data_IF_950038568323
#
_entry.id   IF_950038568323
#
_cell.length_a   1.000
_cell.length_b   1.000
_cell.length_c   1.000
_cell.angle_alpha   90.00
_cell.angle_beta   90.00
_cell.angle_gamma   90.00
#
_symmetry.space_group_name_H-M   'P 1'
#
loop_
_entity.id
_entity.type
_entity.pdbx_description
1 polymer ?
#
# COMPACT_ATOMS: atom_id res chain seq x y z
N UNK A 1 13.52 24.97 -18.18
CA UNK A 1 13.86 23.70 -17.95
C UNK A 1 13.76 22.25 -17.97
N UNK A 2 14.78 21.77 -18.64
CA UNK A 2 14.60 20.14 -19.12
C UNK A 2 13.92 19.75 -18.26
N UNK A 3 12.93 18.75 -18.75
CA UNK A 3 12.16 17.34 -18.12
C UNK A 3 13.95 16.10 -17.48
N UNK A 4 13.68 16.02 -16.22
CA UNK A 4 14.56 15.56 -16.29
C UNK A 4 14.58 13.57 -16.97
N UNK A 5 15.43 13.34 -17.77
CA UNK A 5 15.47 12.14 -17.94
C UNK A 5 14.55 11.08 -17.53
N UNK A 6 13.68 10.28 -17.88
CA UNK A 6 13.06 9.47 -17.53
C UNK A 6 13.69 8.10 -16.67
N UNK A 7 14.39 7.53 -17.44
CA UNK A 7 15.43 6.63 -16.69
C UNK A 7 16.03 6.95 -15.63
N UNK A 8 16.91 8.21 -15.64
CA UNK A 8 17.34 8.81 -14.40
C UNK A 8 16.68 8.95 -13.28
N UNK A 9 15.69 9.53 -13.59
CA UNK A 9 14.31 9.92 -12.37
C UNK A 9 14.14 8.58 -11.47
N UNK A 10 13.59 6.89 -12.27
CA UNK A 10 13.35 6.43 -11.80
C UNK A 10 14.66 5.45 -11.11
N UNK A 11 15.50 5.42 -11.42
CA UNK A 11 16.83 5.46 -10.76
C UNK A 11 17.31 6.34 -9.56
N UNK A 12 17.05 7.62 -9.29
CA UNK A 12 17.12 8.05 -8.08
C UNK A 12 16.02 7.52 -7.14
N UNK A 13 14.77 8.17 -7.43
CA UNK A 13 13.80 7.14 -6.84
C UNK A 13 13.55 6.03 -6.82
N UNK A 14 14.45 4.86 -6.79
CA UNK A 14 14.90 3.54 -5.93
C UNK A 14 15.70 3.74 -5.37
N UNK A 15 16.45 4.66 -4.84
CA UNK A 15 17.29 4.97 -3.86
C UNK A 15 16.48 5.00 -2.66
N UNK A 16 15.44 5.55 -2.53
CA UNK A 16 14.22 5.87 -1.50
C UNK A 16 13.89 4.62 -1.08
N UNK A 17 14.37 4.04 -0.33
CA UNK A 17 13.82 2.41 0.89
C UNK A 17 12.34 2.76 1.56
N UNK A 18 11.89 1.76 0.97
CA UNK A 18 10.34 2.00 1.51
C UNK A 18 9.64 0.59 1.62
N UNK A 19 8.67 0.62 2.87
CA UNK A 19 8.03 -0.04 3.53
C UNK A 19 7.16 -0.89 1.91
N UNK A 20 6.89 -1.86 1.96
CA UNK A 20 5.41 -2.86 0.72
C UNK A 20 4.29 -2.88 1.51
N UNK A 21 3.40 -2.41 1.08
CA UNK A 21 1.66 -2.45 1.77
C UNK A 21 0.84 -3.26 0.51
N UNK A 22 -0.28 -4.24 1.00
CA UNK A 22 -1.14 -3.92 0.12
C UNK A 22 -2.51 -2.94 0.59
N UNK A 23 -3.08 -2.02 -0.57
CA UNK A 23 -4.20 -1.46 -0.37
C UNK A 23 -5.57 -2.52 -0.72
N UNK A 24 -6.44 -2.10 -0.34
CA UNK A 24 -7.83 -3.27 -0.25
C UNK A 24 -9.09 -2.27 0.08
N UNK A 25 -10.26 -2.33 -1.07
CA UNK A 25 -10.87 -2.43 -0.75
C UNK A 25 -12.05 -3.14 -0.87
N UNK A 26 -13.42 -2.94 -0.92
CA UNK A 26 -14.57 -3.56 -2.27
C UNK A 26 -15.14 -2.81 -3.22
N UNK A 27 -15.38 -3.48 -4.09
CA UNK A 27 -16.18 -2.73 -5.66
C UNK A 27 -17.60 -3.09 -4.76
N UNK A 28 -18.43 -2.04 -5.85
CA UNK A 28 -19.92 -1.77 -5.84
C UNK A 28 -20.44 -3.40 -5.89
N UNK A 29 -19.68 -4.55 -6.54
CA UNK A 29 -20.64 -5.70 -6.43
C UNK A 29 -20.40 -6.37 -5.11
N UNK A 30 -19.83 -6.18 -4.10
CA UNK A 30 -18.78 -6.55 -3.41
C UNK A 30 -17.75 -7.48 -3.05
N UNK A 31 -16.78 -8.07 -4.36
CA UNK A 31 -15.52 -7.88 -4.53
C UNK A 31 -14.79 -7.49 -3.94
N UNK A 32 -13.60 -8.00 -3.45
CA UNK A 32 -12.87 -7.63 -2.82
C UNK A 32 -11.53 -7.26 -3.83
N UNK A 33 -10.60 -5.85 -4.02
CA UNK A 33 -10.10 -4.88 -4.69
C UNK A 33 -8.68 -5.21 -3.74
N UNK A 34 -7.42 -5.42 -4.40
CA UNK A 34 -6.05 -5.26 -3.74
C UNK A 34 -5.53 -4.73 -5.00
N UNK A 35 -3.96 -3.85 -4.14
CA UNK A 35 -2.86 -4.31 -4.70
C UNK A 35 -1.59 -3.63 -4.20
N UNK A 36 -0.63 -3.98 -4.28
CA UNK A 36 0.93 -3.58 -4.19
C UNK A 36 0.96 -2.62 -4.18
N UNK A 37 1.36 -1.53 -3.04
CA UNK A 37 2.10 0.04 -3.30
C UNK A 37 3.18 -0.01 -1.95
N UNK A 38 3.90 0.86 -3.10
CA UNK A 38 5.30 1.25 -2.20
C UNK A 38 4.97 2.80 -1.59
N UNK A 39 3.76 3.06 -2.15
CA UNK A 39 3.41 4.88 -2.54
C UNK A 39 3.51 5.21 -0.37
N UNK A 40 2.61 4.32 0.39
CA UNK A 40 2.30 4.86 1.24
C UNK A 40 3.19 5.30 2.51
N UNK A 41 2.59 6.75 2.98
CA UNK A 41 3.44 7.23 4.09
C UNK A 41 2.54 7.93 5.28
N UNK A 42 2.88 8.10 6.17
CA UNK A 42 2.20 9.23 7.47
C UNK A 42 1.82 10.33 6.88
N UNK A 43 1.01 11.11 7.02
CA UNK A 43 1.08 12.76 6.98
C UNK A 43 0.49 13.32 8.49
N UNK A 44 -0.25 12.87 9.35
CA UNK A 44 -0.96 13.72 10.19
C UNK A 44 -0.77 12.86 11.57
N UNK A 45 -0.77 13.15 13.11
CA UNK A 45 -1.62 12.18 13.63
C UNK A 45 -2.64 13.02 14.49
N UNK A 46 -3.32 14.32 14.44
CA UNK A 46 -3.88 15.38 15.04
C UNK A 46 -4.70 15.96 13.49
N UNK A 47 -5.66 15.62 12.87
CA UNK A 47 -6.33 14.40 13.02
C UNK A 47 -5.73 13.13 12.35
N UNK A 48 -5.66 11.85 12.31
CA UNK A 48 -4.74 10.90 11.75
C UNK A 48 -4.76 10.19 10.22
N UNK A 49 -3.78 11.34 9.78
CA UNK A 49 -3.90 10.70 8.45
C UNK A 49 -2.75 10.44 7.72
N UNK A 50 -3.07 9.76 6.67
CA UNK A 50 -2.21 8.43 5.66
C UNK A 50 -2.61 9.08 4.33
N UNK A 51 -1.55 9.08 3.63
CA UNK A 51 -1.38 8.98 2.18
C UNK A 51 -0.80 7.82 1.22
N UNK A 52 -1.39 7.22 0.34
CA UNK A 52 -0.93 6.35 -0.94
C UNK A 52 -0.81 6.74 -2.15
N UNK A 53 -0.51 6.43 -3.21
CA UNK A 53 -0.88 6.56 -4.88
C UNK A 53 -1.11 5.77 -5.53
N UNK A 54 -2.25 5.94 -6.54
CA UNK A 54 -2.26 5.09 -7.97
C UNK A 54 -2.49 5.54 -9.10
N UNK A 55 -2.08 4.43 -9.96
CA UNK A 55 -1.55 4.69 -11.06
C UNK A 55 -2.73 5.19 -11.91
N UNK A 56 -3.13 5.94 -12.78
CA UNK A 56 -4.27 6.60 -13.51
C UNK A 56 -4.83 5.32 -14.39
N UNK A 57 -3.80 4.78 -15.11
CA UNK A 57 -4.20 3.38 -15.18
C UNK A 57 -4.59 2.26 -15.17
N UNK A 58 -4.71 2.23 -13.69
CA UNK A 58 -4.98 0.82 -12.91
C UNK A 58 -6.47 0.52 -13.36
N UNK A 59 -6.67 -0.96 -13.06
CA UNK A 59 -8.07 -1.15 -13.25
C UNK A 59 -8.66 -1.28 -12.18
N UNK A 60 -8.44 -0.88 -11.63
CA UNK A 60 -8.31 -0.62 -9.45
C UNK A 60 -8.95 0.94 -9.34
N UNK A 61 -8.75 1.79 -10.21
CA UNK A 61 -8.87 3.03 -9.91
C UNK A 61 -10.32 3.05 -9.30
N UNK A 62 -11.09 2.96 -10.57
CA UNK A 62 -12.74 3.36 -10.06
C UNK A 62 -13.34 2.69 -8.83
N UNK A 63 -12.88 1.80 -8.53
CA UNK A 63 -13.13 0.74 -7.16
C UNK A 63 -12.88 1.74 -6.33
N UNK A 64 -11.51 2.79 -5.91
CA UNK A 64 -10.63 3.23 -4.75
C UNK A 64 -11.56 4.95 -5.17
N UNK A 65 -11.55 4.86 -5.79
CA UNK A 65 -12.53 6.29 -5.94
C UNK A 65 -13.73 6.89 -5.24
N UNK A 66 -14.29 5.23 -5.65
CA UNK A 66 -15.84 5.12 -5.62
C UNK A 66 -15.91 5.43 -3.74
N UNK A 67 -15.08 4.39 -3.26
CA UNK A 67 -15.25 3.51 -2.04
C UNK A 67 -15.24 4.93 -0.88
N UNK A 68 -15.92 4.44 0.21
CA UNK A 68 -15.96 5.14 1.24
C UNK A 68 -14.78 4.82 2.43
N UNK A 69 -14.17 3.38 2.32
CA UNK A 69 -13.56 2.68 3.32
C UNK A 69 -12.40 1.94 2.27
N UNK A 70 -11.35 1.99 2.65
CA UNK A 70 -10.14 1.20 2.08
C UNK A 70 -9.61 0.60 3.43
N UNK A 71 -8.75 -0.05 3.27
CA UNK A 71 -7.63 -0.99 4.42
C UNK A 71 -6.29 -0.63 3.79
N UNK A 72 -4.92 -1.16 4.46
CA UNK A 72 -3.53 -0.87 4.17
C UNK A 72 -3.44 -1.79 5.14
N UNK A 73 -2.53 -3.06 4.51
CA UNK A 73 -2.01 -4.19 5.01
C UNK A 73 -0.31 -4.07 4.63
N UNK A 74 0.19 -3.68 6.10
CA UNK A 74 1.89 -3.31 5.50
C UNK A 74 2.54 -4.57 5.82
N UNK A 75 2.93 -5.27 4.97
CA UNK A 75 3.55 -6.64 4.67
C UNK A 75 4.88 -6.95 5.67
N UNK A 76 4.36 -8.34 6.27
CA UNK A 76 5.90 -9.17 7.00
C UNK A 76 6.71 -9.08 5.98
N UNK A 77 7.87 -9.46 6.08
CA UNK A 77 9.03 -10.48 5.65
C UNK A 77 8.81 -11.37 5.20
N UNK A 78 7.78 -12.24 5.72
CA UNK A 78 7.52 -13.92 5.44
C UNK A 78 6.01 -13.78 4.25
N UNK A 79 5.71 -12.03 4.01
CA UNK A 79 4.61 -11.97 2.90
C UNK A 79 4.60 -11.39 1.43
N UNK A 80 6.53 -11.65 1.01
CA UNK A 80 7.12 -11.26 -0.51
C UNK A 80 6.46 -12.20 -1.44
N UNK A 81 5.62 -12.98 -1.03
CA UNK A 81 5.16 -13.87 -2.59
C UNK A 81 3.49 -13.16 -2.36
N UNK A 82 3.26 -12.87 -0.76
CA UNK A 82 1.87 -11.81 -1.32
C UNK A 82 2.24 -10.98 -1.78
N UNK A 83 3.05 -9.99 -1.19
CA UNK A 83 3.39 -8.56 -2.15
C UNK A 83 3.28 -8.77 -3.69
N UNK A 84 3.62 -9.96 -3.98
CA UNK A 84 4.10 -10.36 -5.64
C UNK A 84 2.88 -10.23 -6.91
N UNK A 85 2.01 -11.27 -5.75
CA UNK A 85 1.23 -11.59 -6.45
C UNK A 85 -0.12 -10.34 -6.27
N UNK A 86 0.08 -9.83 -5.68
CA UNK A 86 -0.96 -8.57 -6.14
C UNK A 86 -0.12 -7.21 -6.39
N UNK A 87 1.28 -7.33 -6.73
CA UNK A 87 1.76 -6.44 -7.48
C UNK A 87 1.55 -6.86 -9.10
N UNK A 88 1.29 -8.53 -9.45
CA UNK A 88 1.20 -8.95 -10.73
C UNK A 88 -0.29 -8.28 -11.79
N UNK A 89 -0.49 -8.68 -12.69
CA UNK A 89 -1.01 -8.18 -13.47
C UNK A 89 -2.18 -8.85 -13.95
N UNK A 90 -2.51 -9.62 -12.42
CA UNK A 90 -4.00 -10.98 -13.01
C UNK A 90 -4.97 -10.90 -12.26
N UNK A 91 -6.04 -11.39 -13.24
CA UNK A 91 -7.66 -10.78 -12.64
C UNK A 91 -7.74 -11.04 -11.49
N UNK A 92 -7.72 -12.32 -10.95
CA UNK A 92 -8.34 -12.68 -9.47
C UNK A 92 -6.91 -12.70 -8.65
N UNK A 93 -6.78 -11.70 -8.04
CA UNK A 93 -5.53 -11.76 -7.31
C UNK A 93 -5.78 -12.57 -5.50
N UNK A 94 -6.63 -12.24 -5.01
CA UNK A 94 -7.45 -13.16 -3.82
C UNK A 94 -7.89 -14.81 -3.92
N UNK A 95 -8.07 -14.98 -5.36
CA UNK A 95 -8.29 -16.47 -5.43
C UNK A 95 -7.29 -16.79 -4.57
N UNK A 96 -7.80 -18.47 -3.86
CA UNK A 96 -6.57 -19.19 -2.96
C UNK A 96 -6.36 -18.04 -1.33
N UNK A 97 -6.47 -16.89 -1.33
CA UNK A 97 -5.61 -16.12 -0.30
C UNK A 97 -6.47 -15.92 0.85
N UNK A 98 -6.25 -15.84 1.64
CA UNK A 98 -7.25 -15.91 2.77
C UNK A 98 -7.01 -14.69 2.89
N UNK A 99 -7.49 -14.07 4.13
CA UNK A 99 -8.08 -12.43 4.51
C UNK A 99 -9.03 -12.60 5.09
N UNK A 100 -9.02 -11.87 5.99
CA UNK A 100 -10.22 -11.29 7.55
C UNK A 100 -11.08 -9.96 6.79
N UNK A 101 -11.57 -9.56 7.68
CA UNK A 101 -12.51 -8.48 7.00
C UNK A 101 -12.38 -7.27 8.20
N UNK A 102 -12.16 -5.74 8.81
CA UNK A 102 -11.87 -5.39 9.11
C UNK A 102 -13.28 -4.54 9.83
N UNK A 103 -13.77 -3.87 10.79
CA UNK A 103 -15.34 -3.18 11.05
C UNK A 103 -15.93 -2.53 9.87
N UNK A 104 -15.70 -2.09 9.02
CA UNK A 104 -16.10 -1.71 7.73
C UNK A 104 -16.23 -2.51 6.61
N UNK A 105 -15.67 -3.90 6.85
CA UNK A 105 -15.87 -4.87 6.06
C UNK A 105 -14.61 -5.02 4.89
N UNK A 106 -13.62 -4.45 5.02
CA UNK A 106 -12.52 -4.23 3.95
C UNK A 106 -11.66 -5.23 4.19
N UNK A 107 -10.93 -5.97 3.12
CA UNK A 107 -10.27 -7.14 4.12
C UNK A 107 -9.07 -6.73 4.24
N UNK A 108 -8.58 -7.64 5.42
CA UNK A 108 -7.33 -7.44 5.86
C UNK A 108 -6.13 -8.84 5.93
N UNK A 109 -5.01 -9.19 5.72
CA UNK A 109 -3.93 -10.42 5.85
C UNK A 109 -3.62 -9.92 7.34
N UNK A 110 -3.49 -11.41 7.38
CA UNK A 110 -3.05 -12.20 9.14
C UNK A 110 -1.80 -11.74 8.39
N UNK A 111 -0.66 -11.99 9.81
CA UNK A 111 0.31 -11.55 9.88
C UNK A 111 1.72 -10.47 9.34
N UNK A 112 0.56 -9.52 9.02
CA UNK A 112 1.26 -8.51 8.74
C UNK A 112 2.05 -7.71 9.49
N UNK A 113 2.61 -6.45 9.71
CA UNK A 113 3.61 -5.89 10.48
C UNK A 113 2.65 -4.92 11.07
N UNK A 114 1.77 -4.38 10.77
CA UNK A 114 0.48 -3.64 10.95
C UNK A 114 0.17 -3.63 10.13
N UNK A 115 -1.51 -2.87 10.52
CA UNK A 115 -2.69 -2.68 9.57
C UNK A 115 -3.57 -1.01 9.97
N UNK A 116 -3.88 -0.69 9.44
CA UNK A 116 -5.21 0.27 8.83
C UNK A 116 -6.05 0.32 8.79
N UNK A 117 -6.82 1.09 9.02
CA UNK A 117 -8.79 1.07 8.56
C UNK A 117 -8.77 2.20 8.36
N UNK A 118 -9.36 3.06 6.95
CA UNK A 118 -8.97 4.05 6.69
C UNK A 118 -10.65 4.83 6.15
N UNK A 119 -11.11 5.68 6.75
CA UNK A 119 -11.99 6.23 5.40
C UNK A 119 -11.43 7.21 4.61
N UNK A 120 -11.74 7.05 3.67
CA UNK A 120 -11.34 7.96 2.13
C UNK A 120 -11.39 9.66 2.57
N UNK A 121 -10.99 10.46 2.66
CA UNK A 121 -10.93 11.59 3.57
C UNK A 121 -11.12 12.57 2.40
N UNK A 122 -9.77 12.27 1.29
CA UNK A 122 -9.60 13.32 -0.26
C UNK A 122 -8.77 12.73 -1.18
N UNK A 123 -8.89 12.98 -2.29
CA UNK A 123 -8.12 12.63 -3.34
C UNK A 123 -7.57 13.99 -4.20
N UNK A 124 -6.21 13.46 -4.64
CA UNK A 124 -5.72 14.90 -5.63
C UNK A 124 -5.00 14.30 -6.88
N UNK A 125 -4.81 15.28 -7.92
CA UNK A 125 -4.37 14.86 -9.31
C UNK A 125 -2.91 15.06 -8.73
N UNK A 126 -2.10 13.97 -8.75
CA UNK A 126 -0.89 13.67 -8.83
C UNK A 126 -0.14 13.46 -9.87
N UNK A 127 -0.30 13.94 -11.39
CA UNK A 127 0.18 13.72 -12.55
C UNK A 127 -0.15 12.45 -13.19
N UNK A 128 0.83 11.21 -13.31
CA UNK A 128 -0.26 10.05 -14.21
C UNK A 128 -0.67 8.89 -12.50
N UNK A 129 -0.94 9.66 -11.30
CA UNK A 129 -0.98 9.01 -10.29
C UNK A 129 -2.43 9.53 -9.54
N UNK A 130 -3.41 9.37 -8.84
CA UNK A 130 -4.36 9.93 -8.11
C UNK A 130 -3.76 9.55 -6.63
N UNK A 131 -3.25 10.44 -5.41
CA UNK A 131 -2.88 10.64 -4.33
C UNK A 131 -3.81 10.22 -3.59
N UNK A 132 -4.31 9.48 -2.67
CA UNK A 132 -5.43 8.95 -1.52
C UNK A 132 -5.28 9.75 -0.39
N UNK A 133 -5.68 10.07 0.01
CA UNK A 133 -5.50 10.49 1.49
C UNK A 133 -6.78 9.99 2.44
N UNK A 134 -6.56 9.32 3.42
CA UNK A 134 -7.41 8.29 4.26
C UNK A 134 -7.20 8.73 6.00
N UNK A 135 -8.32 8.88 6.60
CA UNK A 135 -8.50 8.83 7.79
C UNK A 135 -8.56 7.69 8.66
N UNK A 136 -7.33 7.41 9.16
CA UNK A 136 -7.41 6.24 10.18
C UNK A 136 -8.43 6.55 10.93
N UNK A 137 -9.39 5.11 11.16
CA UNK A 137 -10.69 4.77 11.97
C UNK A 137 -9.99 3.84 12.97
N UNK A 138 -9.28 2.59 12.48
CA UNK A 138 -8.77 1.73 13.25
C UNK A 138 -7.68 1.28 12.81
N UNK A 139 -6.33 0.64 13.91
CA UNK A 139 -5.18 0.40 13.51
C UNK A 139 -4.64 -0.85 14.19
N UNK A 140 -3.32 -1.72 14.08
CA UNK A 140 -3.03 -2.74 14.64
C UNK A 140 -1.26 -3.05 14.06
N UNK A 141 -0.59 -3.32 15.28
CA UNK A 141 0.91 -4.02 14.86
C UNK A 141 1.24 -4.87 15.89
N UNK A 142 2.31 -5.66 14.89
CA UNK A 142 2.51 -6.44 15.55
C UNK A 142 4.27 -6.27 15.86
N UNK A 143 4.90 -7.36 16.26
CA UNK A 143 6.56 -7.43 16.27
C UNK A 143 7.15 -8.35 14.91
N UNK A 144 6.16 -8.44 13.60
CA UNK A 144 6.85 -9.19 13.06
C UNK A 144 8.00 -8.24 12.24
N UNK A 145 8.72 -8.99 11.82
CA UNK A 145 10.07 -7.14 10.79
C UNK A 145 9.31 -7.21 9.68
N UNK A 146 9.07 -6.01 9.48
CA UNK A 146 8.66 -5.33 8.36
C UNK A 146 9.28 -5.58 6.82
N UNK A 147 8.60 -6.09 5.36
CA UNK A 147 9.14 -5.88 4.24
C UNK A 147 9.64 -4.73 3.65
N UNK A 148 10.29 -4.52 3.30
CA UNK A 148 11.07 -3.00 2.22
C UNK A 148 11.37 -3.68 0.94
N UNK A 149 11.07 -2.66 0.49
CA UNK A 149 11.63 -2.48 -0.92
C UNK A 149 12.82 -1.07 -1.59
N UNK A 150 13.49 -2.05 -1.68
CA UNK A 150 15.21 -0.80 -1.94
C UNK A 150 15.65 -1.40 -3.53
N UNK A 151 16.21 -0.35 -4.59
CA UNK A 151 16.63 -0.71 -5.51
C UNK A 151 16.26 -1.71 -6.63
N UNK A 152 14.87 -1.73 -6.50
CA UNK A 152 14.05 -2.69 -7.37
C UNK A 152 14.49 -4.20 -7.03
N UNK A 153 14.33 -4.30 -5.45
CA UNK A 153 14.61 -5.49 -4.80
C UNK A 153 13.72 -5.47 -3.25
N UNK A 154 13.03 -6.65 -3.09
CA UNK A 154 12.25 -6.80 -1.51
C UNK A 154 14.21 -6.81 -0.51
N UNK A 155 13.31 -6.41 0.82
CA UNK A 155 14.81 -6.82 1.59
C UNK A 155 14.12 -6.81 3.24
N UNK A 156 15.10 -6.61 4.08
CA UNK A 156 14.33 -6.71 5.57
C UNK A 156 14.99 -5.50 6.63
N UNK A 157 14.87 -5.18 7.43
CA UNK A 157 15.48 -4.04 8.08
C UNK A 157 16.74 -4.82 9.14
N UNK A 158 17.99 -3.99 8.40
CA UNK A 158 19.21 -4.14 9.50
C UNK A 158 19.74 -3.10 10.23
N UNK A 159 20.07 -3.51 11.46
CA UNK A 159 20.57 -2.57 12.58
C UNK A 159 21.58 -1.93 11.80
N UNK A 160 21.79 -0.28 12.26
CA UNK A 160 22.95 0.46 11.83
C UNK A 160 24.33 -0.35 12.15
N UNK A 161 25.32 -0.71 11.68
CA UNK A 161 26.50 -1.52 12.39
C UNK A 161 26.96 -1.03 13.99
N UNK A 162 26.68 0.94 13.77
CA UNK A 162 27.16 1.68 14.85
C UNK A 162 25.95 2.01 15.93
N UNK A 163 24.86 1.52 15.59
CA UNK A 163 23.79 1.34 16.87
C UNK A 163 23.66 0.38 17.24
N UNK A 164 24.08 -0.87 16.67
CA UNK A 164 23.38 -2.27 17.19
C UNK A 164 23.99 -2.89 18.51
#
# INVERSE_FOLDING_TARGET
MEQPNSELLRKALRQFSTGVVIVTTINDHGEPIGLTANSFNSVSLTPPLVLWSLNKKSKSLNAFQATKYFAISVLSSEQMNLAARFAAPIENRFEGVEFNHSSSGMPLFDNCSSWFECTSSSQYDGGDHIIFVGQVISCGCSDSIPLLYARGAYGIPAPHPEVA
#
